data_IF_710628244897
#
_entry.id   IF_710628244897
#
_cell.length_a   1.000
_cell.length_b   1.000
_cell.length_c   1.000
_cell.angle_alpha   90.00
_cell.angle_beta   90.00
_cell.angle_gamma   90.00
#
_symmetry.space_group_name_H-M   'P 1'
#
loop_
_entity.id
_entity.type
_entity.pdbx_description
1 polymer ?
#
# COMPACT_ATOMS: atom_id res chain seq x y z
N UNK A 1 0.47 -3.70 -26.75
CA UNK A 1 2.05 -3.45 -25.37
C UNK A 1 1.20 -4.05 -24.42
N UNK A 2 2.15 -5.08 -23.55
CA UNK A 2 1.40 -5.46 -22.22
C UNK A 2 1.94 -4.19 -21.59
N UNK A 3 1.09 -3.76 -19.93
CA UNK A 3 0.89 -2.90 -19.64
C UNK A 3 0.34 -3.52 -18.13
N UNK A 4 1.22 -3.19 -16.68
CA UNK A 4 0.71 -3.51 -15.86
C UNK A 4 0.61 -2.63 -14.66
N UNK A 5 -0.52 -2.60 -14.00
CA UNK A 5 -0.82 -1.24 -12.68
C UNK A 5 -0.44 -2.06 -11.48
N UNK A 6 0.25 -1.37 -11.35
CA UNK A 6 0.83 -2.13 -9.57
C UNK A 6 0.35 -0.86 -9.01
N UNK A 7 0.14 -0.88 -7.49
CA UNK A 7 -0.85 -0.02 -6.76
C UNK A 7 -0.93 -0.88 -5.25
N UNK A 8 -0.23 0.36 -3.77
CA UNK A 8 -0.97 -0.03 -2.85
C UNK A 8 -2.11 0.67 -2.14
N UNK A 9 -3.04 0.08 -1.17
CA UNK A 9 -4.17 0.46 -0.78
C UNK A 9 -4.15 0.26 0.54
N UNK A 10 -4.04 0.94 1.67
CA UNK A 10 -4.48 0.96 2.93
C UNK A 10 -6.09 1.16 3.03
N UNK A 11 -7.03 1.74 2.92
CA UNK A 11 -7.93 2.17 3.37
C UNK A 11 -8.80 1.76 2.02
N UNK A 12 -8.55 1.09 0.73
CA UNK A 12 -9.22 0.88 -0.12
C UNK A 12 -9.04 2.32 -1.29
N UNK A 13 -8.92 3.01 -1.05
CA UNK A 13 -9.13 4.79 -2.26
C UNK A 13 -8.21 4.73 -3.23
N UNK A 14 -7.16 4.25 -3.00
CA UNK A 14 -6.10 4.14 -4.08
C UNK A 14 -6.31 2.43 -4.97
N UNK A 15 -6.98 1.69 -4.24
CA UNK A 15 -7.24 0.66 -5.05
C UNK A 15 -8.58 1.00 -6.56
N UNK A 16 -9.65 1.46 -5.55
CA UNK A 16 -10.46 1.89 -6.63
C UNK A 16 -9.54 2.98 -7.67
N UNK A 17 -9.29 3.55 -8.22
CA UNK A 17 -8.13 4.21 -8.62
C UNK A 17 -7.75 3.36 -9.73
N UNK A 18 -6.50 2.81 -9.33
CA UNK A 18 -5.71 1.63 -9.95
C UNK A 18 -6.73 0.41 -10.51
N UNK A 19 -7.82 -0.09 -9.86
CA UNK A 19 -9.07 -0.16 -10.84
C UNK A 19 -9.27 0.23 -12.38
N UNK A 20 -9.64 1.33 -11.88
CA UNK A 20 -10.11 2.46 -12.89
C UNK A 20 -8.66 2.34 -13.61
N UNK A 21 -7.66 2.86 -13.45
CA UNK A 21 -6.84 3.15 -14.31
C UNK A 21 -6.15 1.72 -15.11
N UNK A 22 -6.61 0.51 -14.67
CA UNK A 22 -6.43 -0.57 -15.32
C UNK A 22 -7.51 -0.29 -16.37
N UNK A 23 -8.69 -0.83 -16.09
CA UNK A 23 -9.44 -0.73 -16.80
C UNK A 23 -9.35 0.20 -17.92
N UNK A 24 -9.17 1.31 -18.05
CA UNK A 24 -9.24 1.78 -19.46
C UNK A 24 -7.69 1.49 -19.97
N UNK A 25 -6.98 1.07 -19.65
CA UNK A 25 -5.59 0.41 -20.16
C UNK A 25 -5.70 -0.69 -20.77
N UNK A 26 -6.69 -1.74 -20.33
CA UNK A 26 -6.73 -2.76 -21.09
C UNK A 26 -5.81 -3.80 -20.28
N UNK A 27 -5.23 -3.33 -19.09
CA UNK A 27 -3.46 -3.86 -18.24
C UNK A 27 -3.76 -4.33 -16.94
N UNK A 28 -3.17 -5.87 -17.15
CA UNK A 28 -3.12 -6.40 -15.62
C UNK A 28 -2.66 -5.25 -14.49
N UNK A 29 -3.43 -5.80 -13.27
CA UNK A 29 -3.53 -5.10 -11.72
C UNK A 29 -2.29 -6.11 -10.56
N UNK A 30 -1.56 -5.45 -10.16
CA UNK A 30 -1.24 -5.86 -9.11
C UNK A 30 -1.25 -5.14 -8.09
N UNK A 31 -1.90 -6.01 -6.72
CA UNK A 31 -2.00 -4.88 -5.25
C UNK A 31 -0.91 -5.42 -4.45
N UNK A 32 -0.37 -4.51 -3.89
CA UNK A 32 0.71 -4.67 -3.32
C UNK A 32 0.22 -4.92 -1.83
N UNK A 33 0.35 -5.76 -1.21
CA UNK A 33 -0.39 -6.48 -0.02
C UNK A 33 0.71 -6.11 1.10
N UNK A 34 0.73 -5.05 1.98
CA UNK A 34 1.38 -4.76 3.15
C UNK A 34 1.06 -6.37 4.31
N UNK A 35 2.43 -7.07 4.43
CA UNK A 35 2.38 -8.21 5.10
C UNK A 35 2.12 -7.76 6.71
N UNK A 36 3.00 -6.37 7.42
CA UNK A 36 3.13 -6.05 8.69
C UNK A 36 1.77 -5.00 8.88
N UNK A 37 1.07 -5.50 9.52
CA UNK A 37 0.18 -4.75 10.36
C UNK A 37 0.56 -3.62 11.14
N UNK A 38 0.81 -2.65 10.69
CA UNK A 38 1.29 -1.43 11.68
C UNK A 38 0.30 -0.81 12.53
N UNK A 39 -1.11 -1.59 12.15
CA UNK A 39 -2.66 -1.05 12.55
C UNK A 39 -2.09 -1.26 14.29
N UNK A 40 -3.34 -0.23 14.73
CA UNK A 40 -2.90 -0.46 16.60
C UNK A 40 -2.10 0.39 16.95
N UNK A 41 -2.06 0.47 18.34
CA UNK A 41 -1.12 1.22 19.43
C UNK A 41 -0.09 0.46 19.55
N UNK A 42 0.06 -1.03 18.97
CA UNK A 42 1.40 -1.57 19.15
C UNK A 42 2.65 -0.51 18.18
N UNK A 43 2.01 -0.63 16.58
CA UNK A 43 2.76 0.37 15.82
C UNK A 43 3.09 1.25 15.97
N UNK A 44 1.43 2.38 17.21
CA UNK A 44 2.21 3.42 17.65
C UNK A 44 3.24 3.75 18.25
N UNK A 45 3.60 2.77 19.75
CA UNK A 45 4.78 2.52 20.30
C UNK A 45 5.89 2.37 20.03
N UNK A 46 5.94 1.10 18.50
CA UNK A 46 6.97 0.81 18.03
C UNK A 46 7.78 1.71 17.01
N UNK A 47 6.96 2.89 16.54
CA UNK A 47 7.68 4.25 16.07
C UNK A 47 7.78 4.98 16.98
N UNK A 48 7.58 5.18 18.51
CA UNK A 48 7.84 6.16 19.50
C UNK A 48 9.18 5.59 19.84
N UNK A 49 9.79 4.32 19.75
CA UNK A 49 10.63 3.41 20.01
C UNK A 49 11.75 3.13 19.19
N UNK A 50 11.70 3.58 17.86
CA UNK A 50 12.25 3.43 16.86
C UNK A 50 13.40 4.84 16.93
N UNK A 51 12.15 6.06 16.91
CA UNK A 51 12.38 7.63 16.67
C UNK A 51 13.40 8.21 18.13
N UNK A 52 13.40 6.65 18.83
CA UNK A 52 14.24 7.09 20.41
C UNK A 52 15.96 6.46 19.96
N UNK A 53 16.02 5.47 18.86
CA UNK A 53 16.96 5.31 18.26
C UNK A 53 17.86 6.22 17.82
N UNK A 54 18.56 7.23 18.25
CA UNK A 54 19.32 8.15 17.90
C UNK A 54 20.57 7.31 17.25
N UNK A 55 21.51 7.68 16.05
CA UNK A 55 22.61 6.47 16.17
C UNK A 55 23.80 7.20 17.31
#
# INVERSE_FOLDING_TARGET
MKTLVVFYSRTGNTRRMGELIAQKLHADIDEIIDQKSRSGIIGWILSGRDAMKEY
#
